data_IF_864915221134
#
_entry.id   IF_864915221134
#
_cell.length_a   1.000
_cell.length_b   1.000
_cell.length_c   1.000
_cell.angle_alpha   90.00
_cell.angle_beta   90.00
_cell.angle_gamma   90.00
#
_symmetry.space_group_name_H-M   'P 1'
#
loop_
_entity.id
_entity.type
_entity.pdbx_description
1 polymer ?
#
# COMPACT_ATOMS: atom_id res chain seq x y z
N UNK A 1 -16.16 38.07 29.23
CA UNK A 1 -14.02 37.54 29.08
C UNK A 1 -14.15 36.68 29.74
N UNK A 2 -14.43 35.73 28.44
CA UNK A 2 -14.82 33.80 28.81
C UNK A 2 -13.14 33.20 28.95
N UNK A 3 -12.54 32.44 30.50
CA UNK A 3 -11.13 32.09 30.30
C UNK A 3 -11.37 30.89 30.17
N UNK A 4 -10.88 30.65 29.21
CA UNK A 4 -10.52 29.05 28.68
C UNK A 4 -9.66 28.16 29.94
N UNK A 5 -10.30 27.41 30.20
CA UNK A 5 -9.18 26.38 31.17
C UNK A 5 -8.77 25.39 30.38
N UNK A 6 -7.24 25.86 30.09
CA UNK A 6 -6.70 25.36 28.83
C UNK A 6 -6.09 23.87 29.30
N UNK A 7 -6.65 23.28 30.28
CA UNK A 7 -5.77 21.74 31.21
C UNK A 7 -5.98 20.67 29.89
N UNK A 8 -5.00 20.80 28.42
CA UNK A 8 -4.98 20.23 27.48
C UNK A 8 -3.14 19.79 28.32
N UNK A 9 -3.28 18.09 28.58
CA UNK A 9 -2.44 17.58 28.91
C UNK A 9 -1.54 17.67 27.92
N UNK A 10 0.12 18.08 27.81
CA UNK A 10 1.35 18.33 27.24
C UNK A 10 1.72 17.34 27.00
N UNK A 11 1.71 16.58 25.50
CA UNK A 11 2.19 15.05 24.55
C UNK A 11 3.66 14.73 25.96
N UNK A 12 4.12 15.47 26.10
CA UNK A 12 5.63 14.88 27.41
C UNK A 12 5.29 14.37 28.35
N UNK A 13 3.99 14.40 28.49
CA UNK A 13 3.62 13.89 30.34
C UNK A 13 2.48 12.88 29.69
N UNK A 14 1.93 12.64 28.54
CA UNK A 14 1.31 11.17 28.24
C UNK A 14 2.04 10.06 28.43
N UNK A 15 1.83 9.41 29.56
CA UNK A 15 2.02 7.48 29.39
C UNK A 15 2.60 7.46 27.71
N UNK A 16 3.35 6.44 27.88
CA UNK A 16 3.92 6.10 25.96
C UNK A 16 2.62 5.03 26.07
N UNK A 17 2.17 5.27 24.75
CA UNK A 17 1.06 4.23 23.80
C UNK A 17 1.28 2.77 24.79
N UNK A 18 0.47 2.60 25.20
CA UNK A 18 0.08 0.98 25.53
C UNK A 18 0.13 -0.18 24.11
N UNK A 19 1.21 -0.84 24.63
CA UNK A 19 1.92 -2.05 22.74
C UNK A 19 0.19 -2.31 23.29
N UNK A 20 -0.31 -2.83 21.73
CA UNK A 20 -1.77 -2.77 21.41
C UNK A 20 -1.32 -4.42 21.25
N UNK A 21 -2.24 -5.28 21.87
CA UNK A 21 -2.16 -6.35 21.94
C UNK A 21 -2.53 -6.86 20.08
N UNK A 22 -3.12 -5.88 19.04
CA UNK A 22 -3.67 -5.84 17.96
C UNK A 22 -2.59 -5.29 17.06
N UNK A 23 -1.90 -5.53 15.97
CA UNK A 23 -0.89 -5.02 14.58
C UNK A 23 -2.46 -4.14 14.05
N UNK A 24 -2.39 -3.08 13.63
CA UNK A 24 -3.38 -2.48 13.20
C UNK A 24 -3.24 -1.95 11.33
N UNK A 25 -1.72 -1.34 11.49
CA UNK A 25 -0.81 -0.93 10.44
C UNK A 25 0.73 -1.50 10.64
N UNK A 26 0.84 -1.70 9.40
CA UNK A 26 2.32 -1.87 8.98
C UNK A 26 3.37 -1.06 7.74
N UNK A 27 4.16 -0.45 7.70
CA UNK A 27 4.95 0.11 6.74
C UNK A 27 5.53 -0.88 6.38
N UNK A 28 5.58 -0.84 4.53
CA UNK A 28 6.10 -1.36 3.86
C UNK A 28 7.05 -0.49 2.83
N UNK A 29 8.25 -1.06 1.93
CA UNK A 29 8.90 -0.78 0.76
C UNK A 29 8.93 -1.73 0.11
N UNK A 30 8.19 -0.99 -1.11
CA UNK A 30 8.27 -2.44 -2.36
C UNK A 30 10.21 -2.46 -2.46
N UNK A 31 10.25 -3.72 -2.52
CA UNK A 31 11.87 -4.25 -3.09
C UNK A 31 11.38 -5.33 -3.84
N UNK A 32 12.22 -5.31 -5.42
CA UNK A 32 12.09 -6.23 -6.22
C UNK A 32 10.24 -6.58 -6.45
N UNK A 33 10.25 -7.21 -6.18
CA UNK A 33 8.55 -7.79 -6.39
C UNK A 33 7.74 -8.14 -5.70
N UNK A 34 8.48 -7.48 -4.26
CA UNK A 34 7.50 -7.89 -3.23
C UNK A 34 7.70 -6.32 -2.50
N UNK A 35 6.83 -6.50 -1.20
CA UNK A 35 7.01 -5.66 -0.09
C UNK A 35 7.35 -6.04 1.73
N UNK A 36 8.26 -5.27 1.58
CA UNK A 36 9.37 -5.62 3.07
C UNK A 36 9.47 -4.54 3.96
N UNK A 37 9.46 -4.62 5.21
CA UNK A 37 9.12 -3.83 6.07
C UNK A 37 9.30 -4.55 7.42
N UNK A 38 9.15 -3.36 8.91
CA UNK A 38 9.67 -4.01 9.97
C UNK A 38 8.31 -3.37 11.16
N UNK A 39 7.75 -4.17 11.59
CA UNK A 39 6.79 -3.45 12.87
C UNK A 39 7.73 -4.32 14.10
N UNK A 40 6.99 -3.47 15.29
CA UNK A 40 7.20 -3.89 16.44
C UNK A 40 6.16 -4.19 17.61
N UNK A 41 6.08 -5.18 18.29
CA UNK A 41 5.36 -5.45 19.31
C UNK A 41 6.29 -5.28 20.74
N UNK A 42 5.79 -4.99 21.89
CA UNK A 42 6.12 -4.96 23.46
C UNK A 42 7.37 -5.94 23.61
N UNK A 43 7.35 -7.20 22.32
CA UNK A 43 8.56 -8.34 22.95
C UNK A 43 9.83 -8.30 22.35
N UNK A 44 9.35 -7.87 20.91
CA UNK A 44 10.57 -8.08 19.46
C UNK A 44 9.93 -7.25 18.52
N UNK A 45 11.23 -6.88 17.56
CA UNK A 45 10.81 -6.23 16.78
C UNK A 45 10.75 -7.57 15.58
N UNK A 46 10.39 -7.14 14.59
CA UNK A 46 9.89 -8.33 13.32
C UNK A 46 10.26 -7.44 11.86
N UNK A 47 10.95 -8.24 10.82
CA UNK A 47 10.75 -8.26 9.82
C UNK A 47 10.13 -8.98 9.27
N UNK A 48 8.80 -8.56 8.23
CA UNK A 48 8.11 -9.02 7.39
C UNK A 48 8.30 -8.80 5.77
N UNK A 49 7.81 -9.44 5.04
CA UNK A 49 7.96 -9.97 3.49
C UNK A 49 6.57 -9.91 3.89
N UNK A 50 5.59 -8.82 2.75
CA UNK A 50 4.31 -9.54 1.90
C UNK A 50 5.34 -9.90 0.03
N UNK A 51 4.69 -10.58 -0.41
CA UNK A 51 4.90 -11.15 -1.67
C UNK A 51 3.89 -11.64 -2.92
N UNK A 52 3.24 -10.57 -3.31
CA UNK A 52 2.46 -10.87 -4.46
C UNK A 52 2.84 -11.89 -5.17
N UNK A 53 1.66 -12.66 -5.33
CA UNK A 53 1.74 -13.87 -6.93
C UNK A 53 0.71 -13.45 -7.89
N UNK A 54 -0.24 -12.82 -7.62
CA UNK A 54 -1.64 -12.59 -8.56
C UNK A 54 -2.12 -11.20 -8.05
N UNK A 55 -2.30 -10.74 -9.31
CA UNK A 55 -3.56 -9.30 -9.31
C UNK A 55 -4.57 -9.36 -10.22
N UNK A 56 -5.74 -9.31 -9.36
CA UNK A 56 -7.11 -9.06 -10.08
C UNK A 56 -8.17 -8.02 -9.88
N UNK A 57 -8.85 -7.50 -10.56
CA UNK A 57 -9.54 -7.08 -9.84
C UNK A 57 -11.13 -7.65 -9.30
N UNK A 58 -11.31 -7.13 -8.42
CA UNK A 58 -13.17 -7.28 -7.78
C UNK A 58 -13.24 -6.66 -6.83
N UNK A 59 -14.78 -6.33 -7.01
CA UNK A 59 -15.63 -5.66 -6.67
C UNK A 59 -15.36 -3.84 -6.80
N UNK A 60 -14.50 -3.90 -8.13
CA UNK A 60 -13.71 -2.81 -8.68
C UNK A 60 -12.51 -1.93 -7.91
N UNK A 61 -11.90 -3.01 -7.11
CA UNK A 61 -10.71 -2.70 -6.64
C UNK A 61 -9.69 -3.62 -7.00
N UNK A 62 -8.56 -3.20 -7.22
CA UNK A 62 -7.44 -4.18 -7.13
C UNK A 62 -7.01 -4.58 -5.74
N UNK A 63 -6.93 -6.11 -6.20
CA UNK A 63 -6.89 -7.13 -5.02
C UNK A 63 -5.30 -7.79 -5.53
N UNK A 64 -4.71 -7.98 -5.02
CA UNK A 64 -3.39 -9.04 -4.75
C UNK A 64 -3.24 -10.34 -3.82
N UNK A 65 -3.13 -11.35 -4.71
CA UNK A 65 -3.16 -12.61 -3.43
C UNK A 65 -1.50 -12.84 -3.45
N UNK A 66 -1.13 -13.35 -2.24
CA UNK A 66 -0.05 -13.81 -2.30
C UNK A 66 0.89 -14.41 -1.19
N UNK A 67 2.15 -14.14 -0.06
CA UNK A 67 2.69 -14.75 0.57
C UNK A 67 3.05 -13.86 1.52
N UNK A 68 2.63 -13.47 2.93
CA UNK A 68 3.22 -13.21 4.03
C UNK A 68 4.48 -13.86 4.75
N UNK A 69 5.24 -13.40 5.25
CA UNK A 69 6.25 -13.88 6.01
C UNK A 69 6.93 -13.07 6.98
N UNK A 70 7.62 -13.61 8.25
CA UNK A 70 8.34 -13.41 9.20
C UNK A 70 9.40 -14.05 9.23
N UNK A 71 10.53 -14.27 9.17
CA UNK A 71 11.77 -14.61 8.74
C UNK A 71 11.15 -15.91 8.00
N UNK A 72 11.90 -17.01 8.34
CA UNK A 72 11.24 -18.68 8.15
C UNK A 72 9.87 -19.05 7.54
N UNK A 73 8.69 -18.43 8.21
CA UNK A 73 7.73 -18.49 8.92
C UNK A 73 6.45 -18.06 7.64
N UNK A 74 5.74 -18.44 7.34
CA UNK A 74 4.69 -17.87 5.64
C UNK A 74 3.58 -18.20 6.37
N UNK A 75 2.49 -17.31 5.51
CA UNK A 75 1.49 -17.37 5.24
C UNK A 75 0.65 -17.59 4.28
N UNK A 76 0.44 -18.55 3.30
CA UNK A 76 -0.16 -18.30 1.99
C UNK A 76 -1.30 -17.75 1.39
N UNK A 77 -1.84 -17.43 0.43
CA UNK A 77 -3.47 -16.87 0.22
C UNK A 77 -3.11 -15.96 0.79
N UNK A 78 -2.55 -15.25 1.33
CA UNK A 78 -3.01 -13.43 2.06
C UNK A 78 -3.61 -12.61 1.18
N UNK A 79 -4.58 -11.91 0.93
CA UNK A 79 -5.45 -11.14 0.37
C UNK A 79 -4.80 -9.68 0.83
N UNK A 80 -4.84 -8.76 -0.38
CA UNK A 80 -4.71 -7.19 0.18
C UNK A 80 -5.30 -6.54 -1.02
N UNK A 81 -6.68 -6.40 -0.14
CA UNK A 81 -7.51 -5.54 -1.11
C UNK A 81 -6.98 -3.82 -1.31
N UNK A 82 -6.83 -3.24 -2.38
CA UNK A 82 -6.38 -1.86 -2.62
C UNK A 82 -7.33 -0.93 -2.00
N UNK A 83 -7.32 -0.32 -0.60
CA UNK A 83 -8.38 0.72 -0.35
C UNK A 83 -7.98 2.01 -0.56
N UNK A 84 -6.85 3.02 -0.62
CA UNK A 84 -7.05 4.33 -1.18
C UNK A 84 -5.40 3.97 -1.63
N UNK A 85 -4.75 4.67 -2.56
CA UNK A 85 -3.16 5.10 -3.01
C UNK A 85 -3.43 6.99 -2.67
N UNK A 86 -2.23 7.29 -2.84
CA UNK A 86 -1.70 8.70 -2.58
C UNK A 86 -0.74 8.98 -3.68
N UNK A 87 -0.50 9.77 -4.24
CA UNK A 87 0.03 10.35 -5.63
C UNK A 87 1.28 10.87 -5.21
N UNK A 88 2.50 10.97 -5.88
CA UNK A 88 3.94 11.28 -5.80
C UNK A 88 3.68 12.74 -6.28
N UNK A 89 4.64 13.69 -6.11
CA UNK A 89 5.09 15.09 -6.95
C UNK A 89 6.12 14.84 -7.00
N UNK A 90 6.41 14.82 -8.55
CA UNK A 90 8.11 15.11 -8.93
C UNK A 90 7.86 15.07 -10.33
N UNK A 91 9.07 14.38 -10.80
CA UNK A 91 9.26 14.58 -12.31
C UNK A 91 9.31 12.51 -12.75
N UNK A 92 7.92 12.23 -12.99
CA UNK A 92 7.75 10.72 -13.19
C UNK A 92 9.14 10.18 -13.81
N UNK A 93 9.24 8.95 -13.72
CA UNK A 93 10.17 7.97 -14.77
C UNK A 93 10.36 8.21 -16.11
N UNK A 94 11.11 8.51 -16.61
CA UNK A 94 11.43 8.72 -17.87
C UNK A 94 10.97 7.58 -18.92
N UNK A 95 10.37 6.54 -18.72
CA UNK A 95 9.63 5.29 -19.00
C UNK A 95 7.97 5.52 -19.40
N UNK A 96 7.37 6.38 -18.31
CA UNK A 96 6.17 6.85 -17.98
C UNK A 96 6.44 8.37 -19.39
N UNK A 97 7.09 8.30 -20.09
CA UNK A 97 6.75 9.65 -21.56
C UNK A 97 5.67 8.91 -22.22
N UNK A 98 4.63 9.84 -22.40
CA UNK A 98 3.48 9.57 -22.67
C UNK A 98 2.22 9.05 -22.71
N UNK A 99 1.91 8.97 -21.89
CA UNK A 99 0.36 8.95 -21.45
C UNK A 99 -0.35 9.95 -22.21
N UNK A 100 -0.96 9.91 -23.58
CA UNK A 100 -1.74 10.73 -23.84
C UNK A 100 -3.39 10.87 -22.83
N UNK A 101 -3.78 11.54 -22.17
CA UNK A 101 -5.26 11.87 -21.56
C UNK A 101 -5.31 13.44 -21.15
N UNK A 102 -6.10 13.64 -21.76
CA UNK A 102 -6.66 14.83 -21.59
C UNK A 102 -6.91 15.06 -20.17
N UNK A 103 -6.14 16.03 -19.60
CA UNK A 103 -6.67 16.96 -18.21
C UNK A 103 -8.02 17.38 -18.31
N UNK A 104 -8.56 17.41 -16.38
CA UNK A 104 -10.10 17.59 -16.80
C UNK A 104 -9.35 18.81 -15.47
N UNK A 105 -10.00 19.83 -16.27
CA UNK A 105 -10.15 21.18 -15.19
C UNK A 105 -10.71 21.09 -13.37
N UNK A 106 -9.99 21.21 -12.70
CA UNK A 106 -10.79 22.00 -11.47
C UNK A 106 -9.79 20.64 -10.40
N UNK A 107 -9.57 21.23 -9.37
CA UNK A 107 -8.68 20.94 -8.09
C UNK A 107 -7.16 20.27 -7.77
N UNK A 108 -7.06 20.76 -6.81
CA UNK A 108 -5.61 19.90 -6.71
C UNK A 108 -5.52 18.61 -6.27
N UNK A 109 -4.93 17.81 -7.46
CA UNK A 109 -5.02 16.25 -7.51
C UNK A 109 -4.47 15.64 -6.01
N UNK A 110 -4.92 15.08 -5.45
CA UNK A 110 -4.18 14.12 -4.59
C UNK A 110 -3.71 13.24 -4.60
N UNK A 111 -4.43 12.81 -5.66
CA UNK A 111 -4.68 11.12 -6.34
C UNK A 111 -3.60 11.20 -7.41
N UNK A 112 -3.16 9.76 -8.20
CA UNK A 112 -2.37 9.95 -9.15
C UNK A 112 -3.13 9.81 -10.47
N UNK A 113 -4.01 11.03 -10.57
CA UNK A 113 -4.87 11.43 -11.55
C UNK A 113 -4.22 12.47 -12.60
N UNK A 114 -3.53 12.37 -13.30
CA UNK A 114 -3.03 12.75 -14.48
C UNK A 114 -1.87 12.72 -15.28
N UNK A 115 -1.56 13.20 -16.25
CA UNK A 115 -0.65 12.73 -17.34
C UNK A 115 0.75 12.83 -16.87
N UNK A 116 0.87 13.26 -15.36
CA UNK A 116 2.19 13.74 -14.87
C UNK A 116 2.09 13.09 -13.05
N UNK A 117 0.72 12.23 -12.95
CA UNK A 117 0.63 11.78 -11.88
C UNK A 117 1.00 10.23 -11.55
N UNK A 118 1.71 10.05 -11.05
CA UNK A 118 2.29 8.37 -10.54
C UNK A 118 1.67 7.83 -8.95
N UNK A 119 1.35 6.71 -8.59
CA UNK A 119 1.17 6.35 -7.22
C UNK A 119 2.62 6.26 -6.77
N UNK A 120 2.45 7.04 -5.36
CA UNK A 120 3.73 7.03 -4.25
C UNK A 120 3.19 6.19 -3.52
N UNK A 121 2.29 5.96 -3.31
CA UNK A 121 2.09 4.75 -2.39
C UNK A 121 0.48 3.99 -2.60
N UNK A 122 0.16 2.87 -1.68
CA UNK A 122 -1.07 2.23 -1.49
C UNK A 122 -1.20 1.72 -0.15
N UNK A 123 -2.38 1.29 0.22
CA UNK A 123 -2.68 1.27 1.60
C UNK A 123 -4.16 0.05 1.49
N UNK A 124 -2.94 -1.10 1.54
CA UNK A 124 -4.14 -2.75 1.53
C UNK A 124 -4.91 -2.59 2.89
N UNK A 125 -5.91 -3.18 2.78
CA UNK A 125 -6.88 -4.02 4.12
C UNK A 125 -6.08 -5.43 3.48
N UNK A 126 -5.12 -6.35 4.47
CA UNK A 126 -5.10 -7.30 4.71
C UNK A 126 -6.30 -8.23 4.77
N UNK A 127 -6.23 -9.96 4.52
CA UNK A 127 -6.95 -10.59 4.83
C UNK A 127 -6.93 -11.25 5.85
N UNK A 128 -7.52 -11.43 7.37
CA UNK A 128 -6.58 -11.98 8.63
C UNK A 128 -5.99 -13.19 8.49
N UNK A 129 -4.64 -12.48 9.28
CA UNK A 129 -3.37 -13.61 9.35
C UNK A 129 -3.40 -14.02 10.22
N UNK A 130 -3.40 -15.53 10.65
CA UNK A 130 -3.02 -16.20 11.77
C UNK A 130 -1.62 -16.10 11.86
N UNK A 131 -1.90 -15.07 12.82
CA UNK A 131 -0.59 -14.82 13.89
C UNK A 131 0.78 -15.88 14.21
N UNK A 132 -0.39 -17.24 14.74
CA UNK A 132 0.87 -18.20 15.08
C UNK A 132 0.98 -18.68 14.44
N UNK A 133 0.75 -19.15 12.88
CA UNK A 133 1.80 -19.38 11.67
C UNK A 133 3.00 -19.08 11.73
N UNK A 134 3.06 -17.68 12.02
CA UNK A 134 3.84 -16.28 11.91
C UNK A 134 4.87 -16.67 13.32
N UNK A 135 4.52 -17.22 14.56
CA UNK A 135 5.28 -17.45 15.76
C UNK A 135 4.87 -16.37 16.70
N UNK A 136 3.45 -15.59 16.06
CA UNK A 136 3.74 -14.39 17.21
C UNK A 136 2.17 -14.90 17.76
N UNK A 137 2.15 -13.59 18.79
CA UNK A 137 0.84 -13.76 20.43
C UNK A 137 -0.02 -12.52 19.50
N UNK A 138 0.05 -11.74 18.78
CA UNK A 138 -0.30 -10.08 18.43
C UNK A 138 -1.52 -10.29 17.28
N UNK A 139 -2.69 -10.04 17.68
CA UNK A 139 -3.79 -10.09 16.80
C UNK A 139 -3.84 -9.24 15.25
N UNK A 140 -3.65 -10.32 14.01
CA UNK A 140 -3.34 -9.31 13.24
C UNK A 140 -4.72 -9.90 12.25
N UNK A 141 -5.82 -9.67 12.50
CA UNK A 141 -6.92 -9.93 11.85
C UNK A 141 -7.35 -9.08 10.84
N UNK A 142 -7.36 -7.51 11.01
CA UNK A 142 -7.47 -6.71 10.79
C UNK A 142 -6.57 -5.24 10.55
N UNK A 143 -5.13 -5.96 9.98
CA UNK A 143 -3.80 -5.21 9.61
C UNK A 143 -3.51 -4.24 8.05
N UNK A 144 -3.37 -3.23 8.14
CA UNK A 144 -3.47 -2.29 7.19
C UNK A 144 -2.00 -2.34 6.88
N UNK A 145 -1.53 -3.01 5.56
CA UNK A 145 -0.41 -2.55 4.72
C UNK A 145 0.13 -1.28 4.08
N UNK A 146 0.28 -0.53 4.77
CA UNK A 146 1.22 0.96 4.23
C UNK A 146 2.23 0.85 2.87
N UNK A 147 2.19 0.40 1.72
CA UNK A 147 3.43 -0.26 0.80
C UNK A 147 3.47 1.64 0.27
N UNK A 148 4.80 1.69 0.22
CA UNK A 148 5.57 2.90 -0.59
C UNK A 148 6.48 2.33 -1.90
N UNK A 149 5.61 3.13 -3.01
CA UNK A 149 7.19 2.92 -4.15
C UNK A 149 7.71 3.81 -4.13
N UNK A 150 8.98 3.14 -3.93
CA UNK A 150 10.47 4.12 -3.98
C UNK A 150 11.44 3.37 -4.75
N UNK A 151 10.72 3.40 -6.50
CA UNK A 151 11.76 2.11 -7.60
C UNK A 151 13.53 2.57 -7.28
N UNK A 152 14.60 1.82 -6.60
CA UNK A 152 15.72 1.96 -6.87
C UNK A 152 16.02 0.95 -7.87
N UNK A 153 15.28 -0.05 -8.67
CA UNK A 153 15.51 -1.03 -9.71
C UNK A 153 14.59 -0.73 -10.63
N UNK A 154 15.03 -1.71 -12.19
CA UNK A 154 14.61 -1.58 -13.10
C UNK A 154 12.87 -1.65 -13.16
N UNK A 155 13.22 -3.16 -12.42
CA UNK A 155 11.83 -4.27 -11.65
C UNK A 155 10.90 -2.91 -10.94
N UNK A 156 11.88 -2.38 -10.39
CA UNK A 156 10.79 -1.34 -8.99
C UNK A 156 10.23 -0.68 -10.02
N UNK A 157 10.72 0.05 -10.93
CA UNK A 157 10.34 1.48 -11.42
C UNK A 157 9.23 0.58 -12.39
N UNK A 158 9.52 -0.39 -13.06
CA UNK A 158 8.47 -1.21 -13.88
C UNK A 158 6.85 -1.00 -13.00
N UNK A 159 7.06 -2.08 -12.17
CA UNK A 159 5.71 -2.18 -11.40
C UNK A 159 5.21 -0.45 -10.39
N UNK A 160 6.35 -0.09 -10.49
CA UNK A 160 5.36 1.98 -10.12
C UNK A 160 4.47 1.78 -11.41
N UNK A 161 4.53 1.74 -12.83
CA UNK A 161 4.16 2.25 -13.81
C UNK A 161 2.60 1.55 -13.87
N UNK A 162 2.99 0.39 -13.66
CA UNK A 162 1.73 -0.82 -13.89
C UNK A 162 0.96 -0.64 -12.86
N UNK A 163 1.46 -0.34 -11.39
CA UNK A 163 0.22 0.21 -10.72
C UNK A 163 -0.53 1.31 -10.94
N UNK A 164 0.35 2.47 -11.22
CA UNK A 164 0.06 3.75 -11.52
C UNK A 164 -1.14 3.48 -13.08
N UNK A 165 -1.20 2.52 -13.53
CA UNK A 165 -2.13 2.14 -14.70
C UNK A 165 -3.24 2.05 -14.51
N UNK A 166 -2.93 0.49 -13.51
CA UNK A 166 -4.02 0.04 -12.97
C UNK A 166 -4.71 1.13 -12.43
N UNK A 167 -3.78 1.96 -11.36
CA UNK A 167 -4.68 3.12 -10.48
C UNK A 167 -5.54 4.13 -11.10
N UNK A 168 -5.04 4.70 -12.33
CA UNK A 168 -5.88 5.56 -12.93
C UNK A 168 -7.12 4.61 -13.60
N UNK A 169 -6.95 3.59 -14.29
CA UNK A 169 -7.91 2.51 -14.81
C UNK A 169 -9.19 2.36 -13.63
N UNK A 170 -9.00 2.26 -12.39
CA UNK A 170 -10.09 1.79 -11.12
C UNK A 170 -10.29 3.32 -10.63
N UNK A 171 -9.16 3.76 -10.05
CA UNK A 171 -9.50 5.23 -9.43
C UNK A 171 -9.73 5.93 -9.84
N UNK A 172 -9.35 6.82 -11.18
CA UNK A 172 -9.99 7.80 -11.53
C UNK A 172 -10.76 8.55 -12.09
N UNK A 173 -11.22 9.76 -12.68
CA UNK A 173 -12.76 10.12 -12.91
C UNK A 173 -13.74 9.41 -13.36
N UNK A 174 -13.21 8.62 -14.51
CA UNK A 174 -14.28 7.23 -14.75
C UNK A 174 -13.67 5.70 -14.67
N UNK A 175 -14.35 4.93 -13.61
CA UNK A 175 -13.49 3.84 -13.29
C UNK A 175 -13.85 2.98 -14.50
N UNK A 176 -13.10 2.26 -14.65
CA UNK A 176 -13.48 0.78 -15.83
C UNK A 176 -12.40 -0.21 -16.02
N UNK A 177 -12.82 -0.80 -15.24
CA UNK A 177 -12.50 -2.33 -14.67
C UNK A 177 -11.82 -3.21 -16.04
N UNK A 178 -12.39 -2.88 -17.29
CA UNK A 178 -11.97 -3.66 -18.65
C UNK A 178 -10.48 -2.77 -18.98
N UNK A 179 -10.50 -1.45 -18.90
CA UNK A 179 -9.80 -0.76 -19.11
C UNK A 179 -8.15 -1.35 -18.14
N UNK A 180 -8.46 -1.53 -17.15
CA UNK A 180 -7.32 -2.46 -16.30
C UNK A 180 -7.05 -3.69 -16.73
N UNK A 181 -7.16 -4.30 -17.53
CA UNK A 181 -7.72 -5.76 -17.71
C UNK A 181 -5.31 -5.97 -17.92
N UNK A 182 -5.41 -5.09 -19.15
CA UNK A 182 -4.20 -5.37 -19.65
C UNK A 182 -2.87 -5.43 -18.70
N UNK A 183 -3.02 -4.43 -17.88
CA UNK A 183 -2.56 -3.44 -16.63
C UNK A 183 -2.23 -4.74 -15.86
N UNK A 184 -3.46 -5.24 -15.44
CA UNK A 184 -3.22 -7.18 -15.04
C UNK A 184 -2.48 -7.95 -14.87
N UNK A 185 -2.61 -8.16 -16.37
CA UNK A 185 -1.93 -9.33 -16.80
C UNK A 185 -0.09 -8.66 -16.80
N UNK A 186 -0.16 -7.62 -17.19
CA UNK A 186 1.64 -7.25 -16.74
C UNK A 186 2.12 -7.21 -15.57
N UNK A 187 0.98 -6.93 -14.38
CA UNK A 187 1.39 -7.34 -12.83
C UNK A 187 1.52 -8.87 -12.64
N UNK A 188 0.97 -9.66 -13.65
CA UNK A 188 0.62 -11.05 -13.47
C UNK A 188 2.07 -11.21 -14.15
N UNK A 189 2.76 -11.00 -15.25
CA UNK A 189 3.44 -11.33 -15.66
C UNK A 189 5.07 -11.19 -15.09
N UNK A 190 5.01 -10.16 -14.26
CA UNK A 190 6.11 -9.53 -13.03
C UNK A 190 5.85 -10.59 -11.82
N UNK A 191 5.27 -10.78 -11.24
CA UNK A 191 5.01 -11.81 -10.40
C UNK A 191 5.45 -13.08 -10.51
#
# INVERSE_FOLDING_TARGET
>A
MFAQDNKQPSAKDAPGPKPSVKLYSIFALQRDKAFTGEFETSKSKYKFTFAPKSAQVENGKLRLTGTFSVGARKVENVVATLASIQGGLGTVPTAINERPLKSSSGLPLTEATDIRGFVGAMYFHLSPIKAAALGLTIDMSKVQLNARLFPTSETERELQVVFSDVASALYGATPNANAAAPHLAALNQIF
#
